data_IF_384390794669
#
_entry.id   IF_384390794669
#
_cell.length_a   1.000
_cell.length_b   1.000
_cell.length_c   1.000
_cell.angle_alpha   90.00
_cell.angle_beta   90.00
_cell.angle_gamma   90.00
#
_symmetry.space_group_name_H-M   'P 1'
#
loop_
_entity.id
_entity.type
_entity.pdbx_description
1 polymer ?
#
# COMPACT_ATOMS: atom_id res chain seq x y z
N UNK A 1 -50.85 15.38 -37.16
CA UNK A 1 -50.33 14.80 -35.85
C UNK A 1 -49.25 13.37 -36.14
N UNK A 2 -49.21 12.95 -36.32
CA UNK A 2 -48.30 11.73 -37.10
C UNK A 2 -46.58 12.21 -37.00
N UNK A 3 -47.03 13.25 -37.66
CA UNK A 3 -45.08 13.57 -37.50
C UNK A 3 -44.67 14.33 -36.31
N UNK A 4 -45.27 14.70 -35.67
CA UNK A 4 -44.98 15.33 -33.78
C UNK A 4 -44.72 13.80 -32.99
N UNK A 5 -45.87 12.93 -33.59
CA UNK A 5 -45.43 11.34 -32.68
C UNK A 5 -44.02 10.78 -33.01
N UNK A 6 -43.97 10.92 -34.23
CA UNK A 6 -42.33 10.17 -34.77
C UNK A 6 -41.34 11.36 -34.27
N UNK A 7 -41.40 12.41 -34.25
CA UNK A 7 -40.19 13.62 -33.82
C UNK A 7 -40.18 13.63 -32.24
N UNK A 8 -41.31 13.13 -31.96
CA UNK A 8 -40.72 12.82 -30.31
C UNK A 8 -39.83 11.52 -30.09
N UNK A 9 -40.26 10.79 -31.28
CA UNK A 9 -39.82 8.74 -30.80
C UNK A 9 -38.14 9.06 -31.22
N UNK A 10 -37.78 9.62 -31.67
CA UNK A 10 -36.15 9.81 -31.70
C UNK A 10 -35.29 10.75 -30.93
N UNK A 11 -35.93 11.80 -30.48
CA UNK A 11 -35.61 12.39 -29.49
C UNK A 11 -35.35 11.30 -28.24
N UNK A 12 -36.06 11.20 -27.97
CA UNK A 12 -36.29 9.44 -26.76
C UNK A 12 -34.87 8.60 -26.83
N UNK A 13 -34.59 8.23 -28.48
CA UNK A 13 -33.77 7.71 -29.02
C UNK A 13 -32.59 7.78 -28.68
N UNK A 14 -32.38 8.93 -29.25
CA UNK A 14 -30.77 10.23 -28.80
C UNK A 14 -30.41 10.39 -27.83
N UNK A 15 -31.66 10.20 -26.82
CA UNK A 15 -31.21 10.86 -25.32
C UNK A 15 -31.33 9.60 -24.30
N UNK A 16 -31.58 7.94 -24.53
CA UNK A 16 -31.29 7.34 -24.26
C UNK A 16 -29.86 7.07 -24.53
N UNK A 17 -29.57 6.74 -25.91
CA UNK A 17 -28.29 6.79 -26.29
C UNK A 17 -27.22 7.49 -25.79
N UNK A 18 -27.51 9.04 -25.41
CA UNK A 18 -26.48 9.78 -24.88
C UNK A 18 -26.67 9.85 -23.39
N UNK A 19 -27.81 8.67 -22.61
CA UNK A 19 -27.34 8.04 -20.93
C UNK A 19 -26.48 7.38 -21.12
N UNK A 20 -26.55 5.98 -21.88
CA UNK A 20 -25.77 5.18 -21.98
C UNK A 20 -24.49 5.29 -22.37
N UNK A 21 -24.23 6.08 -23.21
CA UNK A 21 -22.66 6.59 -23.52
C UNK A 21 -21.90 7.39 -22.41
N UNK A 22 -22.76 8.31 -21.67
CA UNK A 22 -22.26 8.96 -21.24
C UNK A 22 -22.01 8.51 -19.58
N UNK A 23 -23.26 7.51 -19.32
CA UNK A 23 -22.78 6.82 -17.71
C UNK A 23 -21.89 6.55 -17.66
N UNK A 24 -21.10 5.25 -18.47
CA UNK A 24 -19.85 4.53 -17.82
C UNK A 24 -18.82 6.12 -17.69
N UNK A 25 -18.78 6.91 -18.56
CA UNK A 25 -17.70 7.98 -18.16
C UNK A 25 -17.93 8.33 -17.45
N UNK A 26 -19.09 8.90 -16.95
CA UNK A 26 -19.13 9.34 -15.39
C UNK A 26 -18.99 8.70 -14.51
N UNK A 27 -19.31 7.96 -14.25
CA UNK A 27 -19.27 6.42 -13.50
C UNK A 27 -17.99 6.40 -13.09
N UNK A 28 -16.84 6.37 -14.55
CA UNK A 28 -15.60 5.89 -14.47
C UNK A 28 -14.50 7.58 -13.58
N UNK A 29 -14.72 8.52 -14.00
CA UNK A 29 -14.81 9.53 -13.46
C UNK A 29 -14.85 9.85 -12.10
N UNK A 30 -16.35 9.31 -11.22
CA UNK A 30 -16.47 9.61 -10.00
C UNK A 30 -15.95 8.89 -8.88
N UNK A 31 -15.50 7.18 -9.91
CA UNK A 31 -15.12 6.33 -8.92
C UNK A 31 -13.74 6.26 -9.21
N UNK A 32 -12.85 6.57 -10.22
CA UNK A 32 -11.58 6.23 -10.09
C UNK A 32 -10.79 8.00 -9.82
N UNK A 33 -11.48 8.53 -9.21
CA UNK A 33 -10.91 9.61 -8.86
C UNK A 33 -9.74 9.85 -7.84
N UNK A 34 -8.46 10.06 -7.93
CA UNK A 34 -7.36 10.35 -7.42
C UNK A 34 -7.88 10.35 -5.46
N UNK A 35 -8.51 11.36 -5.52
CA UNK A 35 -8.94 12.03 -4.04
C UNK A 35 -9.43 10.76 -3.20
N UNK A 36 -10.23 10.18 -3.85
CA UNK A 36 -11.01 8.96 -2.64
C UNK A 36 -10.61 7.99 -2.57
N UNK A 37 -9.89 7.44 -3.82
CA UNK A 37 -9.13 6.43 -3.45
C UNK A 37 -7.63 6.76 -2.30
N UNK A 38 -6.77 7.58 -2.38
CA UNK A 38 -5.81 7.52 -1.60
C UNK A 38 -6.19 7.71 0.08
N UNK A 39 -7.42 8.57 0.06
CA UNK A 39 -8.03 8.17 1.51
C UNK A 39 -8.62 7.23 2.21
N UNK A 40 -9.32 6.49 1.31
CA UNK A 40 -9.10 4.80 1.86
C UNK A 40 -8.09 3.99 1.91
N UNK A 41 -7.39 3.98 0.74
CA UNK A 41 -6.20 3.38 1.06
C UNK A 41 -5.53 4.37 2.26
N UNK A 42 -5.29 5.26 2.36
CA UNK A 42 -4.52 5.48 3.53
C UNK A 42 -4.86 5.05 4.78
N UNK A 43 -6.33 4.99 5.21
CA UNK A 43 -6.90 4.35 6.50
C UNK A 43 -6.86 3.03 6.33
N UNK A 44 -7.15 2.45 5.40
CA UNK A 44 -6.03 0.92 5.35
C UNK A 44 -4.99 0.49 6.12
N UNK A 45 -4.23 1.50 5.53
CA UNK A 45 -2.68 1.21 5.65
C UNK A 45 -2.54 1.93 6.74
N UNK A 46 -2.71 2.63 7.07
CA UNK A 46 -3.08 3.41 9.04
C UNK A 46 -3.59 2.30 9.68
N UNK A 47 -4.83 1.51 9.59
CA UNK A 47 -4.98 0.26 10.04
C UNK A 47 -4.27 -1.17 10.28
N UNK A 48 -3.64 -1.21 9.65
CA UNK A 48 -2.92 -2.66 9.33
C UNK A 48 -1.51 -2.15 9.65
N UNK A 49 -0.85 -1.01 9.63
CA UNK A 49 0.19 -0.63 9.88
C UNK A 49 0.25 0.67 10.50
N UNK A 50 -0.02 0.28 11.97
CA UNK A 50 0.21 1.55 12.99
C UNK A 50 1.57 2.32 12.88
N UNK A 51 1.57 3.93 12.52
CA UNK A 51 3.13 4.39 12.63
C UNK A 51 3.85 3.49 14.04
N UNK A 52 4.83 3.68 13.95
CA UNK A 52 5.63 3.00 14.93
C UNK A 52 5.95 3.90 15.67
N UNK A 53 5.73 3.81 16.95
CA UNK A 53 6.06 5.22 18.42
C UNK A 53 7.61 4.95 18.27
N UNK A 54 7.88 6.47 18.82
CA UNK A 54 9.62 6.44 18.72
C UNK A 54 10.37 5.42 19.83
N UNK A 55 9.49 4.71 20.79
CA UNK A 55 9.68 3.70 21.44
C UNK A 55 10.36 2.64 21.18
N UNK A 56 9.06 2.48 20.05
CA UNK A 56 9.20 1.21 19.55
C UNK A 56 10.45 0.89 19.20
N UNK A 57 10.34 2.02 18.31
CA UNK A 57 11.63 2.16 16.92
C UNK A 57 13.00 2.09 17.67
N UNK A 58 13.02 2.72 19.19
CA UNK A 58 14.35 2.65 20.14
C UNK A 58 14.30 1.15 20.60
N UNK A 59 13.00 0.36 21.25
CA UNK A 59 13.21 -0.61 21.51
C UNK A 59 13.58 -1.87 20.17
N UNK A 60 14.11 -1.75 19.05
CA UNK A 60 14.05 -2.44 17.63
C UNK A 60 15.25 -1.66 18.00
N UNK A 61 15.70 -0.76 17.30
CA UNK A 61 17.05 -0.44 17.36
C UNK A 61 17.96 -1.31 18.75
N UNK A 62 17.39 -1.14 20.03
CA UNK A 62 18.44 -1.91 20.90
C UNK A 62 18.64 -2.77 20.61
N UNK A 63 17.72 -4.02 20.81
CA UNK A 63 17.29 -5.34 20.67
C UNK A 63 18.79 -5.86 19.33
N UNK A 64 18.80 -5.08 18.13
CA UNK A 64 19.12 -5.07 16.81
C UNK A 64 20.91 -4.77 17.24
N UNK A 65 21.48 -4.22 18.18
CA UNK A 65 22.62 -3.88 18.88
C UNK A 65 23.12 -4.84 19.36
N UNK A 66 22.39 -5.29 20.86
CA UNK A 66 22.18 -6.13 21.80
C UNK A 66 22.80 -7.75 21.49
N UNK A 67 21.66 -7.98 19.71
CA UNK A 67 21.90 -9.12 19.00
C UNK A 67 23.39 -9.38 18.18
N UNK A 68 23.06 -7.87 17.54
CA UNK A 68 25.04 -7.81 17.33
C UNK A 68 26.41 -7.90 17.58
N UNK A 69 26.43 -7.35 18.90
CA UNK A 69 27.16 -6.98 20.14
C UNK A 69 27.41 -8.75 20.82
N UNK A 70 26.33 -9.74 20.78
CA UNK A 70 26.82 -11.03 20.98
C UNK A 70 27.23 -12.33 19.84
N UNK A 71 26.54 -11.04 18.78
CA UNK A 71 27.42 -12.23 17.22
C UNK A 71 28.98 -11.84 17.42
N UNK A 72 28.90 -10.61 17.31
CA UNK A 72 30.71 -9.81 17.72
C UNK A 72 31.35 -10.64 18.55
N UNK A 73 30.97 -10.68 20.23
CA UNK A 73 31.58 -11.44 20.72
C UNK A 73 31.94 -13.01 21.22
N UNK A 74 30.21 -14.03 19.94
CA UNK A 74 31.22 -15.08 19.45
C UNK A 74 31.97 -15.22 18.68
N UNK A 75 32.25 -14.34 17.76
CA UNK A 75 33.14 -14.72 16.50
C UNK A 75 34.57 -14.29 16.93
N UNK A 76 34.74 -13.52 18.39
CA UNK A 76 36.17 -12.72 18.69
C UNK A 76 36.39 -14.49 19.32
N UNK A 77 35.52 -14.95 20.35
CA UNK A 77 35.80 -16.16 21.09
C UNK A 77 36.02 -17.43 20.13
N UNK A 78 35.36 -17.34 19.00
CA UNK A 78 35.74 -18.76 17.74
C UNK A 78 36.95 -18.37 17.37
N UNK A 79 37.44 -16.77 17.06
CA UNK A 79 38.87 -16.72 16.71
C UNK A 79 39.77 -17.21 17.78
N UNK A 80 39.79 -16.76 19.01
CA UNK A 80 41.05 -16.90 20.36
C UNK A 80 41.14 -18.46 20.23
N UNK A 81 39.79 -19.14 20.19
CA UNK A 81 39.65 -20.52 20.63
C UNK A 81 40.84 -21.38 19.39
N UNK A 82 40.69 -21.23 17.77
CA UNK A 82 41.23 -21.48 16.67
C UNK A 82 42.40 -20.82 17.00
N UNK A 83 42.95 -19.79 17.41
CA UNK A 83 44.37 -18.91 18.13
C UNK A 83 45.05 -20.00 18.71
N UNK A 84 44.51 -20.55 19.92
CA UNK A 84 44.80 -21.24 20.78
C UNK A 84 45.21 -22.97 20.37
N UNK A 85 44.31 -23.33 19.57
CA UNK A 85 44.57 -24.73 18.90
C UNK A 85 45.80 -24.38 17.95
N UNK A 86 45.92 -23.71 17.40
CA UNK A 86 46.87 -23.49 16.27
C UNK A 86 48.43 -22.85 16.89
N UNK A 87 48.58 -22.72 18.53
CA UNK A 87 49.67 -22.68 18.79
C UNK A 87 49.97 -24.12 19.61
N UNK A 88 49.38 -25.07 19.66
CA UNK A 88 49.31 -26.27 20.63
C UNK A 88 49.83 -27.32 19.62
N UNK A 89 49.61 -27.08 18.39
CA UNK A 89 49.62 -27.73 17.43
C UNK A 89 50.97 -27.81 16.08
#
# INVERSE_FOLDING_TARGET
>A
MLVKRFQKRWQWEVAKMFMYMSFPVMCFHYFNTPQIFEEEVTKIKKLHYPPTSPEQREEIENMIREVNAKRELRALKEMEAAREQKKFA
#
